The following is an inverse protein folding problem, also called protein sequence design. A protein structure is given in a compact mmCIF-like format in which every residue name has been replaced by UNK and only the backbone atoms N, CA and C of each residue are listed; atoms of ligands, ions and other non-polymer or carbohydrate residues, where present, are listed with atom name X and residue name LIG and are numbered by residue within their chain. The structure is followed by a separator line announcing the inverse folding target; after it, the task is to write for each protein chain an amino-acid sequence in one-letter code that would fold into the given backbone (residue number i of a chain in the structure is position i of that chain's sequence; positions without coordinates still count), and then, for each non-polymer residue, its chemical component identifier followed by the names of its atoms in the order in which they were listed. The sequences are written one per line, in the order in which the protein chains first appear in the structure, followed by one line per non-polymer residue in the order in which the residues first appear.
data_IF_100817200329
#
_entry.id   IF_100817200329
#
_cell.length_a   1.000
_cell.length_b   1.000
_cell.length_c   1.000
_cell.angle_alpha   90.00
_cell.angle_beta   90.00
_cell.angle_gamma   90.00
#
_symmetry.space_group_name_H-M   'P 1'
#
loop_
_entity.id
_entity.type
_entity.pdbx_description
1 polymer ?
#
# COMPACT_ATOMS: atom_id res chain seq x y z
N UNK A 1 0.60 -44.27 -6.28
CA UNK A 1 1.75 -43.71 -5.65
C UNK A 1 1.95 -42.51 -6.63
N UNK A 2 1.08 -41.16 -6.75
CA UNK A 2 1.62 -40.17 -7.05
C UNK A 2 1.20 -39.45 -5.65
N UNK A 3 2.72 -38.71 -5.24
CA UNK A 3 2.90 -37.52 -4.53
C UNK A 3 2.32 -36.11 -4.77
N UNK A 4 1.29 -35.76 -4.33
CA UNK A 4 0.86 -34.20 -4.53
C UNK A 4 1.93 -33.26 -4.16
N UNK A 5 2.53 -32.69 -4.84
CA UNK A 5 3.66 -31.92 -4.24
C UNK A 5 2.80 -30.66 -3.66
N UNK A 6 2.48 -30.22 -2.45
CA UNK A 6 1.52 -29.11 -1.95
C UNK A 6 3.32 -28.48 -1.81
N UNK A 7 2.88 -27.34 -2.75
CA UNK A 7 3.85 -25.98 -2.90
C UNK A 7 2.91 -25.11 -1.72
N UNK A 8 3.48 -25.19 -0.50
CA UNK A 8 3.61 -24.32 0.56
C UNK A 8 4.01 -23.20 -0.15
N UNK A 9 3.17 -21.85 -0.41
CA UNK A 9 3.74 -20.58 -0.98
C UNK A 9 4.03 -19.87 -0.02
N UNK A 10 5.53 -19.72 0.87
CA UNK A 10 5.56 -18.89 2.23
C UNK A 10 4.81 -17.36 1.64
N UNK A 11 3.96 -17.27 2.14
CA UNK A 11 3.69 -15.61 2.29
C UNK A 11 4.93 -14.66 3.00
N UNK A 12 5.20 -14.23 2.27
CA UNK A 12 7.09 -12.97 2.93
C UNK A 12 5.67 -11.92 3.20
N UNK A 13 5.33 -11.93 4.40
CA UNK A 13 5.00 -10.23 4.53
C UNK A 13 5.57 -9.53 4.84
N UNK A 14 5.95 -8.80 3.71
CA UNK A 14 6.47 -7.92 3.43
C UNK A 14 6.13 -6.13 3.90
N UNK A 15 6.38 -6.45 5.59
CA UNK A 15 6.35 -5.38 6.41
C UNK A 15 6.57 -3.81 5.65
N UNK A 16 5.80 -3.35 4.89
CA UNK A 16 6.31 -2.12 4.44
C UNK A 16 6.76 -1.04 5.65
N UNK A 17 7.85 -0.06 4.83
CA UNK A 17 7.88 0.90 6.20
C UNK A 17 6.67 1.74 6.52
N UNK A 18 5.48 1.78 5.40
CA UNK A 18 4.61 2.49 6.10
C UNK A 18 3.57 2.05 7.34
N UNK A 19 3.76 0.79 7.38
CA UNK A 19 2.51 -0.14 7.75
C UNK A 19 2.56 0.56 9.58
N UNK A 20 3.97 1.00 10.10
CA UNK A 20 3.30 1.49 11.25
C UNK A 20 2.82 3.10 11.37
N UNK A 21 3.01 3.92 10.55
CA UNK A 21 2.60 5.03 9.90
C UNK A 21 1.07 4.59 9.77
N UNK A 22 0.68 3.91 9.29
CA UNK A 22 -0.88 3.36 8.92
C UNK A 22 -1.74 3.12 10.38
N UNK A 23 -0.76 2.23 11.31
CA UNK A 23 -1.54 2.37 12.27
C UNK A 23 -1.44 3.30 13.24
N UNK A 24 -0.34 3.92 12.90
CA UNK A 24 -0.19 5.37 13.85
C UNK A 24 -1.11 6.87 13.67
N UNK A 25 -1.54 6.59 12.39
CA UNK A 25 -1.69 8.11 11.86
C UNK A 25 -3.56 7.52 11.98
N UNK A 26 -3.75 6.39 11.50
CA UNK A 26 -5.03 5.72 11.56
C UNK A 26 -5.35 5.53 12.78
N UNK A 27 -5.05 5.06 13.70
CA UNK A 27 -5.50 5.51 15.06
C UNK A 27 -5.56 6.95 15.18
N UNK A 28 -4.94 7.85 14.99
CA UNK A 28 -4.94 9.32 15.50
C UNK A 28 -6.36 10.34 14.77
N UNK A 29 -6.84 9.78 13.51
CA UNK A 29 -7.67 10.34 13.04
C UNK A 29 -9.15 9.16 12.46
N UNK A 30 -9.02 8.55 14.04
CA UNK A 30 -10.11 7.03 13.82
C UNK A 30 -10.54 6.31 12.15
N UNK A 31 -9.54 6.30 11.44
CA UNK A 31 -9.41 6.10 10.36
C UNK A 31 -8.64 4.49 10.24
N UNK A 32 -9.62 3.19 9.82
CA UNK A 32 -8.97 1.76 9.70
C UNK A 32 -7.72 2.49 9.05
N UNK A 33 -6.46 1.36 9.70
CA UNK A 33 -5.08 1.86 9.11
C UNK A 33 -4.56 0.71 7.83
N UNK A 34 -5.68 -0.41 7.54
CA UNK A 34 -6.29 -1.14 6.40
C UNK A 34 -6.61 0.04 5.07
N UNK A 35 -7.65 0.85 5.23
CA UNK A 35 -7.70 1.33 4.71
C UNK A 35 -6.69 2.61 3.85
N UNK A 36 -5.76 3.10 4.61
CA UNK A 36 -4.66 3.84 4.81
C UNK A 36 -4.02 2.95 3.58
N UNK A 37 -3.50 2.00 3.48
CA UNK A 37 -3.11 0.90 3.20
C UNK A 37 -3.30 0.54 1.71
N UNK A 38 -4.73 0.54 1.60
CA UNK A 38 -5.14 0.30 0.59
C UNK A 38 -5.20 1.14 -0.74
N UNK A 39 -5.69 2.49 -0.06
CA UNK A 39 -5.16 3.76 -0.75
C UNK A 39 -3.92 3.93 -1.24
N UNK A 40 -2.79 3.81 -0.56
CA UNK A 40 -1.36 3.64 -0.73
C UNK A 40 -0.61 2.60 -1.76
N UNK A 41 -1.45 1.49 -1.93
CA UNK A 41 -1.10 0.36 -2.72
C UNK A 41 -2.28 0.60 -3.80
N UNK A 42 -3.17 1.52 -3.57
CA UNK A 42 -3.87 1.91 -5.10
C UNK A 42 -3.09 3.13 -5.87
N UNK A 43 -3.01 4.06 -5.24
CA UNK A 43 -2.52 5.07 -5.83
C UNK A 43 -0.93 4.84 -6.14
N UNK A 44 -0.20 4.50 -5.93
CA UNK A 44 1.11 4.53 -5.45
C UNK A 44 2.21 3.19 -5.52
N UNK A 45 1.26 2.58 -5.34
CA UNK A 45 2.00 0.62 -5.01
C UNK A 45 3.28 1.39 -3.78
N UNK A 46 2.97 1.83 -2.81
CA UNK A 46 3.75 2.08 -1.74
C UNK A 46 5.14 3.35 -2.52
N UNK A 47 4.90 4.06 -3.50
CA UNK A 47 6.14 4.70 -4.14
C UNK A 47 5.84 6.26 -3.65
N UNK A 48 6.58 6.66 -2.39
CA UNK A 48 6.39 7.91 -1.74
C UNK A 48 7.13 9.15 -2.88
N UNK A 49 7.83 8.63 -3.60
CA UNK A 49 7.99 9.58 -4.81
C UNK A 49 7.54 9.65 -6.15
N UNK A 50 5.59 8.67 -6.44
CA UNK A 50 5.12 9.07 -7.35
C UNK A 50 4.78 10.69 -7.43
N UNK A 51 4.93 10.59 -8.83
CA UNK A 51 4.47 11.69 -9.47
C UNK A 51 3.58 11.90 -10.77
N UNK A 52 2.14 11.60 -10.88
CA UNK A 52 1.90 11.79 -12.34
C UNK A 52 1.04 13.04 -12.38
N UNK A 53 1.17 13.58 -13.63
CA UNK A 53 0.14 15.04 -14.58
C UNK A 53 -0.67 14.01 -15.08
N UNK A 54 -2.14 14.86 -15.06
CA UNK A 54 -3.16 15.46 -15.30
C UNK A 54 -3.44 15.63 -16.50
N UNK A 55 -4.35 15.10 -17.58
CA UNK A 55 -4.76 15.95 -18.61
C UNK A 55 -5.29 17.02 -18.61
N UNK A 56 -5.75 17.55 -17.48
CA UNK A 56 -6.36 18.85 -17.17
C UNK A 56 -5.09 19.84 -16.46
N UNK A 57 -3.34 19.10 -16.63
CA UNK A 57 -2.53 19.86 -16.27
C UNK A 57 -2.30 19.73 -14.64
N UNK A 58 -2.78 19.41 -14.20
CA UNK A 58 -2.55 19.60 -12.41
C UNK A 58 -1.67 18.20 -11.87
N UNK A 59 -1.37 17.68 -10.79
CA UNK A 59 -0.55 17.36 -10.30
C UNK A 59 -1.12 16.64 -9.13
N UNK A 60 -0.86 14.95 -9.13
CA UNK A 60 -0.98 14.11 -7.83
C UNK A 60 0.57 13.45 -7.44
N UNK A 61 0.21 13.62 -6.13
CA UNK A 61 2.08 13.83 -5.79
C UNK A 61 1.84 12.62 -4.65
N UNK A 62 3.17 11.86 -4.33
CA UNK A 62 3.68 11.19 -3.44
C UNK A 62 2.39 9.79 -2.92
N UNK A 63 2.70 9.20 -1.55
CA UNK A 63 1.75 8.02 -1.52
C UNK A 63 0.61 7.77 -1.80
N UNK A 64 -0.14 8.86 -1.64
CA UNK A 64 -1.48 8.63 -1.66
C UNK A 64 -2.09 9.82 -2.81
N UNK A 65 -1.36 10.11 -3.88
CA UNK A 65 -1.71 10.52 -5.26
C UNK A 65 -2.41 12.24 -4.63
N UNK A 66 -2.49 13.12 -3.54
CA UNK A 66 -3.60 13.97 -3.70
C UNK A 66 -3.51 14.94 -4.57
#
# INVERSE_FOLDING_TARGET
MFLSLIIFATSSFATTTYNKLFIKYGKLYDIPAELLWGIAKTESNFNAKAYNKNKNGTFDIGLMQI
#
